data_IF_190410008158
#
_entry.id   IF_190410008158
#
_cell.length_a   1.000
_cell.length_b   1.000
_cell.length_c   1.000
_cell.angle_alpha   90.00
_cell.angle_beta   90.00
_cell.angle_gamma   90.00
#
_symmetry.space_group_name_H-M   'P 1'
#
loop_
_entity.id
_entity.type
_entity.pdbx_description
1 polymer ?
#
# COMPACT_ATOMS: atom_id res chain seq x y z
N UNK A 1 17.96 51.35 -13.95
CA UNK A 1 16.58 51.21 -13.93
C UNK A 1 16.55 49.71 -14.94
N UNK A 2 17.73 49.29 -16.00
CA UNK A 2 17.47 47.74 -16.60
C UNK A 2 18.00 46.39 -15.66
N UNK A 3 18.48 46.79 -14.97
CA UNK A 3 19.18 45.64 -13.75
C UNK A 3 18.18 44.94 -12.99
N UNK A 4 17.10 46.33 -12.40
CA UNK A 4 16.29 45.64 -11.42
C UNK A 4 15.02 45.04 -11.99
N UNK A 5 14.62 45.26 -13.13
CA UNK A 5 13.48 44.29 -13.81
C UNK A 5 14.13 42.86 -14.13
N UNK A 6 15.35 42.65 -14.45
CA UNK A 6 15.55 41.29 -14.93
C UNK A 6 15.91 40.48 -13.55
N UNK A 7 15.74 40.57 -12.70
CA UNK A 7 15.75 39.97 -11.30
C UNK A 7 14.62 39.65 -10.94
N UNK A 8 13.56 40.74 -10.65
CA UNK A 8 12.21 40.60 -10.60
C UNK A 8 10.93 39.47 -11.58
N UNK A 9 11.74 39.25 -12.56
CA UNK A 9 11.26 38.15 -13.61
C UNK A 9 11.40 37.33 -13.00
N UNK A 10 12.91 36.84 -13.07
CA UNK A 10 13.73 35.34 -12.55
C UNK A 10 13.28 34.77 -11.42
N UNK A 11 12.42 35.77 -10.17
CA UNK A 11 12.14 35.80 -9.07
C UNK A 11 10.46 34.94 -9.32
N UNK A 12 9.92 35.48 -10.21
CA UNK A 12 8.79 35.13 -10.90
C UNK A 12 8.71 33.40 -11.11
N UNK A 13 9.41 33.41 -12.27
CA UNK A 13 9.70 32.36 -13.12
C UNK A 13 9.77 30.85 -11.90
N UNK A 14 10.73 31.22 -11.15
CA UNK A 14 10.77 30.29 -10.27
C UNK A 14 9.71 29.69 -9.16
N UNK A 15 8.99 30.53 -8.84
CA UNK A 15 7.62 29.93 -8.26
C UNK A 15 6.78 29.36 -8.43
N UNK A 16 6.60 29.52 -10.10
CA UNK A 16 5.33 28.78 -11.05
C UNK A 16 5.92 27.04 -10.88
N UNK A 17 7.10 26.85 -11.45
CA UNK A 17 7.42 26.06 -11.85
C UNK A 17 7.30 25.30 -10.10
N UNK A 18 8.13 25.43 -9.04
CA UNK A 18 7.48 24.76 -7.95
C UNK A 18 6.09 24.62 -7.50
N UNK A 19 5.36 25.05 -8.13
CA UNK A 19 3.54 24.77 -7.76
C UNK A 19 3.45 23.74 -8.52
N UNK A 20 3.36 24.17 -9.53
CA UNK A 20 3.25 23.27 -11.02
C UNK A 20 3.87 21.65 -10.57
N UNK A 21 5.07 21.53 -9.75
CA UNK A 21 5.35 20.02 -9.69
C UNK A 21 4.99 19.66 -8.42
N UNK A 22 4.75 20.32 -7.12
CA UNK A 22 4.09 19.81 -6.41
C UNK A 22 2.96 19.18 -6.41
N UNK A 23 1.82 19.78 -7.74
CA UNK A 23 0.44 19.62 -7.98
C UNK A 23 0.47 18.48 -9.00
N UNK A 24 1.41 18.31 -9.47
CA UNK A 24 1.97 17.11 -10.51
C UNK A 24 2.47 15.55 -9.71
N UNK A 25 3.07 15.96 -8.83
CA UNK A 25 3.62 14.84 -7.55
C UNK A 25 2.14 14.31 -7.01
N UNK A 26 1.13 15.41 -6.55
CA UNK A 26 -0.17 14.99 -6.03
C UNK A 26 -0.94 14.31 -6.48
N UNK A 27 -0.77 14.13 -8.00
CA UNK A 27 -1.42 13.54 -8.62
C UNK A 27 -1.36 12.14 -9.16
N UNK A 28 -0.10 12.26 -9.02
CA UNK A 28 0.86 10.59 -9.23
C UNK A 28 0.42 9.92 -7.56
N UNK A 29 0.13 10.39 -6.53
CA UNK A 29 0.18 10.08 -5.51
C UNK A 29 -1.84 9.81 -5.57
N UNK A 30 -2.38 10.63 -5.68
CA UNK A 30 -3.40 10.20 -6.12
C UNK A 30 -3.93 9.27 -6.71
N UNK A 31 -3.08 9.27 -7.75
CA UNK A 31 -3.31 7.87 -9.08
C UNK A 31 -2.94 6.40 -8.47
N UNK A 32 -2.14 6.47 -7.03
CA UNK A 32 -1.49 5.40 -6.52
C UNK A 32 -2.56 4.94 -6.11
N UNK A 33 -3.48 5.93 -5.03
CA UNK A 33 -4.12 5.53 -4.19
C UNK A 33 -5.71 4.88 -4.87
N UNK A 34 -5.77 5.70 -5.96
CA UNK A 34 -7.00 5.03 -6.84
C UNK A 34 -6.66 3.57 -7.34
N UNK A 35 -5.69 3.57 -8.06
CA UNK A 35 -5.39 2.29 -8.67
C UNK A 35 -5.34 1.08 -6.88
N UNK A 36 -4.76 1.19 -6.19
CA UNK A 36 -5.59 0.37 -5.02
C UNK A 36 -6.45 0.56 -4.64
N UNK A 37 -7.00 1.36 -4.82
CA UNK A 37 -8.81 1.02 -4.31
C UNK A 37 -9.66 0.43 -5.51
N UNK A 38 -9.33 0.23 -6.98
CA UNK A 38 -9.63 -0.40 -7.90
C UNK A 38 -9.36 -1.77 -7.44
N UNK A 39 -8.01 -2.07 -7.49
CA UNK A 39 -7.80 -3.54 -7.10
C UNK A 39 -8.15 -3.88 -6.19
N UNK A 40 -8.37 -3.63 -4.78
CA UNK A 40 -9.31 -4.05 -3.50
C UNK A 40 -10.82 -4.18 -4.04
N UNK A 41 -11.11 -3.23 -4.81
CA UNK A 41 -12.74 -3.18 -4.80
C UNK A 41 -13.37 -4.45 -5.99
N UNK A 42 -11.91 -4.50 -7.27
CA UNK A 42 -12.35 -5.35 -8.22
C UNK A 42 -11.95 -6.68 -7.12
N UNK A 43 -11.24 -7.09 -6.20
CA UNK A 43 -10.91 -8.55 -5.54
C UNK A 43 -12.14 -8.98 -4.49
N UNK A 44 -12.84 -7.71 -3.95
CA UNK A 44 -13.92 -7.68 -2.97
C UNK A 44 -15.48 -7.82 -3.85
N UNK A 45 -15.30 -7.36 -5.09
CA UNK A 45 -16.48 -7.41 -5.68
C UNK A 45 -16.36 -8.97 -6.13
N UNK A 46 -15.36 -9.82 -6.60
CA UNK A 46 -15.70 -11.29 -7.30
C UNK A 46 -16.13 -11.93 -6.41
N UNK A 47 -17.57 -12.37 -6.66
CA UNK A 47 -18.36 -13.60 -5.71
C UNK A 47 -17.46 -14.79 -5.18
N UNK A 48 -17.64 -15.37 -3.94
CA UNK A 48 -17.22 -16.91 -3.34
C UNK A 48 -15.29 -16.61 -4.07
N UNK A 49 -14.67 -15.93 -4.54
CA UNK A 49 -13.48 -15.84 -4.81
C UNK A 49 -12.69 -14.48 -4.14
N UNK A 50 -12.86 -14.01 -3.44
CA UNK A 50 -12.16 -12.55 -2.78
C UNK A 50 -11.87 -12.95 -1.30
N UNK A 51 -11.59 -11.86 -0.42
CA UNK A 51 -10.62 -11.63 0.70
C UNK A 51 -12.24 -11.92 1.76
N UNK A 52 -12.09 -13.34 2.68
CA UNK A 52 -13.11 -13.23 3.48
C UNK A 52 -13.58 -12.25 4.47
N UNK A 53 -14.58 -11.72 4.32
CA UNK A 53 -14.81 -10.40 5.39
C UNK A 53 -14.49 -10.87 6.86
N UNK A 54 -14.43 -11.91 7.52
CA UNK A 54 -14.12 -12.26 8.81
C UNK A 54 -12.91 -11.50 9.11
N UNK A 55 -11.94 -11.84 8.18
CA UNK A 55 -10.68 -11.70 8.09
C UNK A 55 -10.49 -10.37 7.58
N UNK A 56 -11.08 -10.02 6.76
CA UNK A 56 -10.99 -8.13 6.64
C UNK A 56 -11.80 -7.22 7.62
N UNK A 57 -12.32 -7.65 8.27
CA UNK A 57 -12.84 -7.22 9.63
C UNK A 57 -11.63 -7.65 10.53
N UNK A 58 -11.41 -8.37 10.84
CA UNK A 58 -10.07 -8.61 11.91
C UNK A 58 -8.42 -8.11 11.49
N UNK A 59 -8.22 -7.48 10.11
CA UNK A 59 -7.19 -6.86 10.33
C UNK A 59 -6.82 -5.19 10.76
N UNK A 60 -5.74 -5.07 11.01
CA UNK A 60 -5.73 -3.97 11.56
C UNK A 60 -4.87 -3.01 10.77
N UNK A 61 -4.37 -3.25 9.53
CA UNK A 61 -3.99 -2.20 8.25
C UNK A 61 -4.31 -3.40 6.86
N UNK A 62 -4.43 -2.48 6.35
CA UNK A 62 -4.76 -3.33 4.36
C UNK A 62 -3.89 -2.34 3.62
N UNK A 63 -2.95 -3.34 3.21
CA UNK A 63 -1.44 -2.93 2.38
C UNK A 63 -2.09 -3.09 0.40
N UNK A 64 -1.98 -2.34 -0.14
CA UNK A 64 -2.12 -2.55 -1.74
C UNK A 64 -0.69 -2.26 -2.78
N UNK A 65 -0.20 -3.34 -2.85
CA UNK A 65 0.70 -3.12 -4.38
C UNK A 65 0.36 -2.87 -5.46
N UNK A 66 -0.71 -2.01 -6.21
CA UNK A 66 -1.03 -2.63 -7.27
C UNK A 66 0.24 -2.34 -8.46
N UNK A 67 0.11 -3.51 -10.01
CA UNK A 67 1.16 -3.14 -10.59
C UNK A 67 2.61 -3.66 -10.94
N UNK A 68 2.74 -4.13 -9.29
CA UNK A 68 4.42 -4.82 -8.88
C UNK A 68 5.22 -6.03 -10.18
N UNK A 69 5.80 -5.35 -10.88
CA UNK A 69 7.14 -5.39 -12.26
C UNK A 69 7.69 -6.66 -11.00
N UNK A 70 7.71 -7.74 -11.76
CA UNK A 70 8.90 -8.76 -11.87
C UNK A 70 9.18 -8.59 -13.58
N UNK A 71 10.43 -8.85 -13.20
CA UNK A 71 11.45 -9.12 -14.84
C UNK A 71 12.45 -9.68 -14.09
N UNK A 72 12.97 -10.55 -15.54
CA UNK A 72 14.11 -11.13 -15.04
C UNK A 72 14.21 -12.64 -15.79
N UNK A 73 15.75 -13.08 -15.87
CA UNK A 73 15.76 -14.46 -16.69
C UNK A 73 16.51 -15.37 -15.57
N UNK A 74 15.80 -16.20 -15.10
CA UNK A 74 16.17 -17.23 -13.94
C UNK A 74 16.67 -16.59 -13.08
N UNK A 75 17.38 -15.34 -12.42
CA UNK A 75 16.99 -14.44 -11.00
C UNK A 75 16.93 -13.08 -12.17
N UNK A 76 16.06 -12.54 -11.65
CA UNK A 76 15.50 -11.53 -11.35
C UNK A 76 15.25 -10.63 -10.42
N UNK A 77 14.26 -9.41 -10.68
CA UNK A 77 14.01 -8.36 -9.42
C UNK A 77 12.59 -7.91 -9.87
N UNK A 78 11.82 -8.06 -8.62
CA UNK A 78 10.30 -7.52 -8.98
C UNK A 78 10.47 -6.04 -7.70
N UNK A 79 9.56 -5.00 -8.11
CA UNK A 79 9.31 -3.98 -7.33
C UNK A 79 7.70 -3.28 -7.54
N UNK A 80 7.65 -2.69 -6.60
CA UNK A 80 6.02 -1.55 -7.56
C UNK A 80 6.10 -0.20 -5.71
N UNK A 81 4.77 0.22 -6.19
CA UNK A 81 4.57 1.36 -5.01
C UNK A 81 3.92 0.71 -4.60
N UNK A 82 3.12 0.97 -3.54
CA UNK A 82 1.69 0.39 -2.88
C UNK A 82 0.93 2.03 -1.69
N UNK A 83 0.14 1.75 -1.45
CA UNK A 83 -0.67 2.44 -0.34
C UNK A 83 -0.80 1.42 0.72
N UNK A 84 -1.43 1.95 1.97
CA UNK A 84 -1.41 1.14 3.15
C UNK A 84 -2.59 2.18 4.05
N UNK A 85 -3.63 1.73 4.73
CA UNK A 85 -4.54 2.19 5.47
C UNK A 85 -4.47 1.26 6.76
N UNK A 86 -5.02 1.87 7.84
CA UNK A 86 -4.93 0.91 9.47
C UNK A 86 -5.80 1.35 10.01
N UNK A 87 -6.85 0.89 10.84
CA UNK A 87 -7.41 1.26 11.82
C UNK A 87 -7.59 1.87 12.74
N UNK A 88 -8.54 3.21 13.03
CA UNK A 88 -8.86 4.16 13.49
C UNK A 88 -9.94 4.16 14.43
N UNK A 89 -10.15 4.82 15.45
CA UNK A 89 -10.92 5.06 16.51
C UNK A 89 -12.71 5.25 15.16
N UNK A 90 -11.97 6.03 13.59
CA UNK A 90 -13.24 6.54 13.08
C UNK A 90 -13.06 5.97 11.84
N UNK A 91 -12.41 4.80 11.54
CA UNK A 91 -12.37 4.17 10.87
C UNK A 91 -11.52 3.84 9.80
N UNK A 92 -11.18 4.07 8.74
CA UNK A 92 -9.68 3.97 8.09
C UNK A 92 -8.89 5.16 8.40
N UNK A 93 -7.63 5.01 8.63
CA UNK A 93 -6.43 6.13 8.28
C UNK A 93 -6.26 6.85 7.05
N UNK A 94 -6.04 7.86 7.14
CA UNK A 94 -5.02 8.39 5.98
C UNK A 94 -4.17 7.49 5.03
N UNK A 95 -3.75 7.41 3.70
CA UNK A 95 -2.95 6.55 3.31
C UNK A 95 -1.74 6.64 3.82
N UNK A 96 -1.01 5.99 4.06
CA UNK A 96 0.54 6.29 3.89
C UNK A 96 1.10 5.35 2.91
N UNK A 97 2.30 5.92 1.95
CA UNK A 97 2.99 5.10 0.66
C UNK A 97 4.17 4.17 0.97
N UNK A 98 4.03 3.48 0.60
CA UNK A 98 5.31 2.45 0.48
C UNK A 98 5.71 1.88 -0.95
N UNK A 99 7.21 1.17 -0.88
CA UNK A 99 7.46 0.87 -2.06
C UNK A 99 7.64 -0.87 -1.30
N UNK A 100 7.70 -1.73 -2.43
CA UNK A 100 7.98 -3.15 -2.47
C UNK A 100 8.89 -3.33 -3.24
N UNK A 101 10.03 -4.24 -2.71
CA UNK A 101 11.14 -4.57 -3.80
C UNK A 101 11.87 -6.17 -3.67
N UNK A 102 12.49 -6.61 -4.23
CA UNK A 102 13.33 -8.08 -3.43
C UNK A 102 13.83 -8.76 -4.91
N UNK A 103 14.42 -9.44 -4.24
CA UNK A 103 15.07 -10.57 -5.92
C UNK A 103 13.70 -11.65 -6.07
N UNK A 104 14.10 -11.84 -7.20
CA UNK A 104 12.71 -12.91 -7.53
C UNK A 104 13.57 -14.31 -8.76
N UNK A 105 13.52 -15.26 -8.13
CA UNK A 105 14.32 -16.22 -9.14
C UNK A 105 12.74 -17.18 -9.94
N UNK A 106 13.18 -17.69 -10.62
CA UNK A 106 12.25 -18.08 -11.48
C UNK A 106 12.67 -18.20 -13.17
N UNK A 107 11.70 -19.53 -13.59
CA UNK A 107 12.27 -19.61 -15.30
C UNK A 107 12.08 -19.17 -15.82
N UNK A 108 11.10 -17.78 -16.22
CA UNK A 108 10.18 -16.86 -17.00
C UNK A 108 10.91 -16.34 -17.37
N UNK A 109 11.43 -16.36 -18.69
CA UNK A 109 11.22 -14.91 -19.83
C UNK A 109 10.86 -14.30 -19.85
N UNK A 110 10.86 -12.51 -19.52
CA UNK A 110 9.67 -11.77 -19.51
C UNK A 110 9.16 -10.83 -18.57
N UNK A 111 8.85 -9.61 -18.62
CA UNK A 111 7.70 -8.91 -17.54
C UNK A 111 6.73 -9.77 -17.14
N UNK A 112 6.13 -9.64 -15.95
CA UNK A 112 4.83 -9.67 -15.57
C UNK A 112 4.33 -8.94 -14.29
N UNK A 113 3.09 -8.46 -14.44
CA UNK A 113 2.59 -7.23 -13.84
C UNK A 113 1.54 -8.18 -12.31
N UNK A 114 1.96 -8.11 -11.44
CA UNK A 114 0.93 -8.76 -10.27
C UNK A 114 0.69 -7.65 -9.19
N UNK A 115 -0.87 -7.71 -8.97
CA UNK A 115 -1.28 -6.74 -7.41
C UNK A 115 -1.14 -7.71 -6.40
N UNK A 116 -0.48 -6.90 -5.26
CA UNK A 116 -0.59 -7.89 -4.27
C UNK A 116 -1.28 -6.80 -3.02
N UNK A 117 -2.32 -7.83 -1.99
CA UNK A 117 -2.45 -6.78 -1.12
C UNK A 117 -2.68 -7.92 0.27
N UNK A 118 -1.83 -7.24 1.22
CA UNK A 118 -1.76 -7.66 2.32
C UNK A 118 -2.61 -7.39 3.55
N UNK A 119 -2.96 -8.18 4.25
CA UNK A 119 -3.97 -8.03 5.42
C UNK A 119 -2.97 -7.99 6.57
N UNK A 120 -2.25 -7.19 7.88
CA UNK A 120 -1.69 -7.14 9.00
C UNK A 120 -2.65 -7.50 9.85
N UNK A 121 -2.95 -8.70 10.68
CA UNK A 121 -3.72 -9.26 11.21
C UNK A 121 -3.33 -8.99 12.85
N UNK A 122 -2.54 -8.53 13.34
CA UNK A 122 -1.90 -8.28 14.28
C UNK A 122 -1.00 -7.39 14.73
N UNK A 123 -1.06 -6.62 16.28
CA UNK A 123 -0.22 -5.52 16.98
C UNK A 123 1.29 -6.11 16.25
N UNK A 124 1.74 -7.09 16.29
CA UNK A 124 3.29 -7.57 15.67
C UNK A 124 3.62 -7.09 14.23
N UNK A 125 2.00 -7.24 13.04
CA UNK A 125 2.05 -6.86 11.79
C UNK A 125 1.73 -5.69 11.76
N UNK A 126 1.14 -4.70 12.34
CA UNK A 126 1.08 -3.36 12.93
C UNK A 126 2.66 -2.98 12.70
N UNK A 127 3.26 -3.28 13.89
CA UNK A 127 4.24 -2.75 14.18
C UNK A 127 5.09 -2.99 13.10
N UNK A 128 5.48 -3.77 12.61
CA UNK A 128 6.30 -4.32 11.27
C UNK A 128 6.00 -3.42 10.11
N UNK A 129 4.70 -2.83 9.89
CA UNK A 129 4.41 -2.05 8.90
C UNK A 129 4.73 -0.31 9.30
N UNK A 130 4.80 0.06 10.79
CA UNK A 130 4.90 1.34 11.10
C UNK A 130 7.18 1.28 11.17
N UNK A 131 7.27 0.35 10.96
CA UNK A 131 9.03 0.81 10.92
C UNK A 131 8.98 1.23 9.44
N UNK A 132 10.73 1.54 9.42
CA UNK A 132 10.73 2.64 8.34
C UNK A 132 10.62 1.32 7.02
N UNK A 133 11.12 0.38 7.68
CA UNK A 133 11.65 -0.88 6.65
C UNK A 133 11.79 -2.36 7.23
N UNK A 134 10.92 -3.53 6.45
CA UNK A 134 11.21 -4.69 7.02
C UNK A 134 11.24 -5.69 6.21
N UNK A 135 11.52 -6.69 5.97
CA UNK A 135 11.82 -7.82 5.15
C UNK A 135 10.40 -8.96 5.50
N UNK A 136 9.38 -9.35 4.87
CA UNK A 136 8.52 -10.57 4.66
C UNK A 136 9.01 -12.08 4.79
N UNK A 137 8.69 -12.50 5.79
CA UNK A 137 9.21 -14.11 6.19
C UNK A 137 10.61 -13.81 7.04
N UNK A 138 11.51 -12.58 7.14
CA UNK A 138 12.21 -12.40 7.78
C UNK A 138 11.89 -11.74 9.01
N UNK A 139 11.37 -10.71 9.04
CA UNK A 139 11.25 -9.74 10.27
C UNK A 139 9.73 -9.98 10.58
N UNK A 140 8.84 -10.04 9.75
CA UNK A 140 7.58 -9.86 9.79
C UNK A 140 6.93 -11.71 9.33
N UNK A 141 6.19 -12.38 9.88
CA UNK A 141 5.91 -13.92 9.13
C UNK A 141 4.46 -13.87 8.28
N UNK A 142 4.67 -14.00 7.40
CA UNK A 142 3.68 -13.74 6.48
C UNK A 142 3.29 -15.13 6.20
N UNK A 143 2.25 -15.31 5.67
CA UNK A 143 1.01 -16.27 5.01
C UNK A 143 0.34 -16.30 3.84
N UNK A 144 0.41 -17.35 2.85
CA UNK A 144 -0.58 -17.42 1.95
C UNK A 144 -2.56 -16.89 2.51
N UNK A 145 -2.84 -16.32 2.45
CA UNK A 145 -4.58 -15.63 2.49
C UNK A 145 -5.37 -16.74 1.91
N UNK A 146 -6.02 -17.42 3.21
CA UNK A 146 -6.73 -18.50 2.58
C UNK A 146 -8.28 -17.47 1.34
N UNK A 147 -8.37 -18.08 0.72
CA UNK A 147 -9.84 -17.10 -0.61
C UNK A 147 -11.38 -18.13 -0.81
N UNK A 148 -12.01 -16.81 -0.54
CA UNK A 148 -13.49 -17.59 -0.53
C UNK A 148 -14.24 -18.37 0.49
N UNK A 149 -14.85 -18.92 0.73
CA UNK A 149 -15.69 -19.58 1.56
C UNK A 149 -15.24 -21.13 2.18
N UNK A 150 -13.88 -21.43 1.76
CA UNK A 150 -13.52 -22.25 1.87
C UNK A 150 -12.32 -22.46 3.42
N UNK A 151 -12.43 -21.00 3.58
CA UNK A 151 -11.46 -20.10 4.75
C UNK A 151 -11.99 -21.11 6.14
N UNK A 152 -12.58 -21.56 6.55
CA UNK A 152 -12.78 -22.32 7.67
C UNK A 152 -12.45 -23.32 7.94
N UNK A 153 -11.95 -24.14 7.07
CA UNK A 153 -11.17 -25.88 7.62
C UNK A 153 -9.96 -25.70 7.47
N UNK A 154 -8.84 -24.31 6.86
CA UNK A 154 -7.62 -24.55 6.86
C UNK A 154 -6.96 -23.31 7.93
N UNK A 155 -7.48 -23.26 9.00
CA UNK A 155 -7.18 -21.50 9.27
C UNK A 155 -6.49 -21.65 10.56
N UNK A 156 -6.25 -22.82 11.68
CA UNK A 156 -5.94 -22.33 12.50
C UNK A 156 -3.91 -22.46 12.54
N UNK A 157 -3.73 -23.02 12.04
CA UNK A 157 -1.83 -22.47 11.05
C UNK A 157 -1.18 -21.06 10.95
N UNK A 158 -2.61 -20.59 9.94
CA UNK A 158 -2.34 -20.01 8.64
C UNK A 158 -2.91 -18.21 9.66
N UNK A 159 -3.57 -18.23 10.59
CA UNK A 159 -4.07 -17.15 10.84
C UNK A 159 -3.18 -16.67 12.23
N UNK A 160 -2.18 -17.25 12.69
CA UNK A 160 -1.41 -16.94 13.37
C UNK A 160 -0.08 -16.47 12.61
N UNK A 161 -0.29 -15.82 11.31
CA UNK A 161 0.91 -15.31 10.83
C UNK A 161 0.38 -13.86 11.15
N UNK A 162 1.32 -13.12 11.04
CA UNK A 162 1.38 -11.57 11.04
C UNK A 162 0.54 -10.72 10.03
N UNK A 163 1.17 -11.29 8.62
CA UNK A 163 0.55 -10.84 7.64
C UNK A 163 -0.22 -11.81 6.42
N UNK A 164 -1.27 -11.78 6.41
CA UNK A 164 -1.88 -12.96 5.03
C UNK A 164 -1.87 -11.89 3.52
N UNK A 165 -1.11 -12.59 2.94
CA UNK A 165 -1.10 -11.96 1.11
C UNK A 165 -1.56 -12.88 0.57
N UNK A 166 -1.92 -12.04 -0.63
CA UNK A 166 -3.07 -11.98 -2.05
C UNK A 166 -2.27 -11.88 -2.83
N UNK A 167 -2.35 -12.45 -4.12
CA UNK A 167 -2.21 -11.75 -5.10
C UNK A 167 -3.12 -11.69 -6.00
N UNK A 168 -3.03 -10.66 -7.29
CA UNK A 168 -3.72 -10.95 -8.22
C UNK A 168 -3.28 -10.69 -9.73
N UNK A 169 -3.23 -11.83 -11.03
CA UNK A 169 -2.40 -11.85 -12.01
C UNK A 169 -3.64 -12.66 -12.95
N UNK A 170 -3.31 -11.72 -14.18
CA UNK A 170 -4.15 -11.77 -15.58
C UNK A 170 -5.51 -12.17 -14.91
N UNK A 171 -5.99 -11.67 -14.29
CA UNK A 171 -7.42 -11.73 -13.29
C UNK A 171 -7.73 -13.28 -12.40
N UNK A 172 -6.66 -13.86 -12.16
CA UNK A 172 -6.78 -14.66 -10.99
C UNK A 172 -5.99 -14.01 -9.67
N UNK A 173 -7.36 -14.51 -8.92
CA UNK A 173 -6.86 -14.28 -7.50
C UNK A 173 -6.66 -15.46 -6.62
N UNK A 174 -5.40 -15.77 -5.78
CA UNK A 174 -4.88 -16.33 -5.40
C UNK A 174 -4.44 -15.77 -3.84
N UNK A 175 -4.49 -16.85 -2.30
CA UNK A 175 -3.16 -16.51 -1.57
C UNK A 175 -1.67 -16.89 -1.92
N UNK A 176 -1.13 -15.89 -1.74
CA UNK A 176 0.81 -16.20 -2.28
C UNK A 176 1.51 -16.15 -1.11
N UNK A 177 2.54 -16.78 -0.39
CA UNK A 177 3.25 -16.22 0.58
C UNK A 177 4.93 -15.56 -0.16
N UNK A 178 4.72 -14.39 0.04
CA UNK A 178 5.84 -13.26 -0.60
C UNK A 178 6.84 -13.57 0.53
N UNK A 179 7.96 -14.14 1.05
CA UNK A 179 9.21 -14.30 1.64
C UNK A 179 10.22 -13.47 1.09
N UNK A 180 10.59 -12.98 1.33
CA UNK A 180 12.02 -12.28 0.82
C UNK A 180 12.01 -11.30 0.10
N UNK A 181 10.74 -10.24 0.61
CA UNK A 181 10.59 -9.06 -0.12
C UNK A 181 10.17 -8.17 1.08
N UNK A 182 10.87 -7.02 0.57
CA UNK A 182 11.71 -5.94 1.41
C UNK A 182 10.54 -4.87 1.28
N UNK A 183 9.47 -4.38 2.47
CA UNK A 183 8.51 -3.37 2.70
C UNK A 183 9.05 -2.48 3.07
N UNK A 184 9.49 -1.17 2.40
CA UNK A 184 9.90 0.34 3.08
C UNK A 184 8.96 1.75 2.69
N UNK A 185 8.79 2.04 3.80
CA UNK A 185 8.31 3.66 3.72
C UNK A 185 8.63 4.38 2.54
N UNK A 186 7.87 5.25 1.81
CA UNK A 186 8.07 5.93 0.71
C UNK A 186 7.97 7.62 1.14
N UNK A 187 9.74 7.27 1.20
CA UNK A 187 9.61 8.93 2.57
C UNK A 187 9.49 10.32 1.26
N UNK A 188 9.58 10.05 -0.22
CA UNK A 188 9.24 11.29 -1.33
C UNK A 188 7.91 11.59 -1.10
N UNK A 189 7.24 10.21 -1.63
CA UNK A 189 5.77 10.24 -1.55
C UNK A 189 4.84 10.88 -0.48
N UNK A 190 5.79 10.16 0.68
CA UNK A 190 4.80 10.83 1.89
C UNK A 190 5.09 12.50 1.84
N UNK A 191 6.35 12.98 1.60
CA UNK A 191 6.88 14.64 2.03
C UNK A 191 5.61 15.18 0.78
N UNK A 192 5.38 14.36 -0.03
CA UNK A 192 4.91 15.10 -1.99
C UNK A 192 3.23 15.47 -1.06
N UNK A 193 2.87 14.41 -0.51
CA UNK A 193 1.28 13.79 0.70
C UNK A 193 0.90 15.49 1.63
N UNK A 194 1.92 15.31 2.41
CA UNK A 194 1.87 15.59 3.68
C UNK A 194 3.35 16.11 4.40
N UNK A 195 4.03 16.91 3.31
CA UNK A 195 5.13 17.37 3.84
C UNK A 195 6.74 16.99 4.43
N UNK A 196 7.09 17.62 4.70
CA UNK A 196 8.46 17.29 5.36
C UNK A 196 8.84 16.77 6.49
N UNK A 197 8.89 15.81 6.86
CA UNK A 197 9.21 15.12 8.15
C UNK A 197 8.25 14.53 8.85
N UNK A 198 7.25 13.97 8.06
CA UNK A 198 6.10 12.91 8.33
C UNK A 198 6.11 11.73 8.06
N UNK A 199 5.73 10.76 9.21
CA UNK A 199 6.27 9.30 8.97
C UNK A 199 5.19 8.59 8.66
N UNK A 200 5.12 7.49 8.08
CA UNK A 200 4.54 6.59 8.18
C UNK A 200 3.13 6.51 9.40
N UNK A 201 4.03 6.16 10.35
CA UNK A 201 3.94 5.71 11.80
C UNK A 201 2.94 6.87 12.24
N UNK A 202 3.25 8.41 11.85
CA UNK A 202 2.23 9.33 12.29
C UNK A 202 0.99 9.23 11.52
N UNK A 203 0.92 8.87 10.41
CA UNK A 203 -0.03 8.72 9.37
C UNK A 203 -0.81 7.79 9.83
N UNK A 204 -0.96 6.74 9.82
CA UNK A 204 -1.35 5.34 10.08
C UNK A 204 -1.93 5.09 11.73
N UNK A 205 -1.11 5.30 12.23
CA UNK A 205 -1.63 4.91 13.99
C UNK A 205 -2.22 6.09 14.96
N UNK A 206 -1.51 7.62 14.54
CA UNK A 206 -1.75 8.70 15.48
C UNK A 206 -2.43 9.80 14.87
N UNK A 207 -3.33 9.37 13.61
CA UNK A 207 -4.19 10.14 12.30
C UNK A 207 -4.17 11.20 12.42
N UNK A 208 -2.67 12.36 12.68
CA UNK A 208 -2.62 13.19 12.72
C UNK A 208 -2.96 14.81 11.44
N UNK A 209 -2.70 13.39 10.42
CA UNK A 209 -2.83 14.67 9.71
C UNK A 209 -4.05 14.57 8.54
N UNK A 210 -4.65 15.23 8.38
CA UNK A 210 -6.00 15.00 7.15
C UNK A 210 -5.30 14.92 5.81
N UNK A 211 -5.32 13.58 5.40
CA UNK A 211 -5.02 13.17 3.69
C UNK A 211 -5.58 14.63 3.08
N UNK A 212 -5.43 15.19 1.82
CA UNK A 212 -6.00 15.89 0.68
C UNK A 212 -7.16 14.60 0.28
N UNK A 213 -8.00 15.46 -0.20
CA UNK A 213 -9.57 14.91 -0.68
C UNK A 213 -8.66 13.75 -1.85
N UNK A 214 -7.78 14.28 -2.88
CA UNK A 214 -7.49 13.86 -3.95
C UNK A 214 -7.21 12.13 -3.42
N UNK A 215 -6.19 11.87 -2.54
CA UNK A 215 -5.40 10.71 -2.10
C UNK A 215 -6.17 9.87 -1.18
N UNK A 216 -7.31 9.88 -0.72
CA UNK A 216 -8.38 9.32 0.34
C UNK A 216 -9.49 8.47 -0.58
N UNK A 217 -8.61 7.84 -2.23
CA UNK A 217 -9.54 6.84 -2.66
C UNK A 217 -9.69 5.70 -1.49
N UNK A 218 -8.43 5.22 -1.61
CA UNK A 218 -7.94 3.77 -1.28
C UNK A 218 -8.90 3.81 0.49
N UNK A 219 -8.87 4.21 1.49
CA UNK A 219 -9.38 4.40 3.21
C UNK A 219 -11.00 4.41 2.53
N UNK A 220 -11.32 5.56 1.82
CA UNK A 220 -12.92 5.14 1.22
C UNK A 220 -13.52 4.16 0.64
N UNK A 221 -12.76 3.26 -0.12
CA UNK A 221 -12.93 2.03 -0.29
C UNK A 221 -12.72 0.73 0.62
N UNK A 222 -11.96 0.87 1.53
CA UNK A 222 -11.79 0.13 2.71
C UNK A 222 -12.88 0.02 3.63
N UNK A 223 -13.55 1.22 3.58
CA UNK A 223 -14.64 1.38 4.41
C UNK A 223 -15.81 1.03 4.10
N UNK A 224 -16.00 1.03 2.78
CA UNK A 224 -17.33 -0.04 1.82
C UNK A 224 -17.45 -0.99 2.44
N UNK A 225 -15.99 -1.94 2.72
CA UNK A 225 -15.84 -3.02 3.14
C UNK A 225 -16.00 -3.57 4.54
N UNK A 226 -15.75 -2.97 4.80
CA UNK A 226 -15.11 -3.02 6.45
C UNK A 226 -15.75 -1.51 7.19
N UNK A 227 -16.84 -1.45 7.62
CA UNK A 227 -16.93 -0.41 8.60
C UNK A 227 -16.89 -0.57 9.91
N UNK A 228 -15.74 -1.42 10.42
CA UNK A 228 -15.60 -2.01 12.05
C UNK A 228 -14.71 -0.93 12.27
N UNK A 229 -14.96 -0.17 13.17
CA UNK A 229 -13.86 0.49 13.97
C UNK A 229 -12.94 0.23 14.61
N UNK A 230 -11.99 0.43 14.94
CA UNK A 230 -10.78 0.29 16.02
C UNK A 230 -11.65 -0.24 17.30
N UNK A 231 -11.01 -1.02 18.36
CA UNK A 231 -11.45 -1.46 19.17
C UNK A 231 -10.29 -1.01 20.11
N UNK A 232 -10.25 0.12 21.06
CA UNK A 232 -9.85 0.86 22.36
C UNK A 232 -9.19 -0.50 22.73
#
# INVERSE_FOLDING_TARGET
MLTTVAVLCLAFAVSTVASAQTKANLEGEAGQSEKAAKVFGEIMGTPDKGIPQDLLEKAECVAVFPSVLKAGFVVGGQGGRGVASCRTVNGWSAPAYFTLGGGSFGLQIGAESTDFVMLFMNKDGLNSLLSNEFTLGGDASVAAGPVGRQAGAETDLKLNAQILSYSRSKGLFAGLELKGLVIKADKDDMRDVYGAGVTAKEVLKDNKDTAPIGVRAFPIALGRYSSRNATE
#
